data_IF_505182917560
#
_entry.id   IF_505182917560
#
_cell.length_a   1.000
_cell.length_b   1.000
_cell.length_c   1.000
_cell.angle_alpha   90.00
_cell.angle_beta   90.00
_cell.angle_gamma   90.00
#
_symmetry.space_group_name_H-M   'P 1'
#
loop_
_entity.id
_entity.type
_entity.pdbx_description
1 polymer ?
#
# COMPACT_ATOMS: atom_id res chain seq x y z
N UNK A 1 -14.46 -29.93 -10.67
CA UNK A 1 -14.00 -28.93 -10.73
C UNK A 1 -14.99 -27.77 -11.42
N UNK A 2 -16.01 -27.52 -10.51
CA UNK A 2 -16.59 -26.05 -11.70
C UNK A 2 -15.82 -24.75 -11.09
N UNK A 3 -15.59 -23.64 -11.99
CA UNK A 3 -15.00 -22.54 -12.15
C UNK A 3 -15.37 -21.93 -10.58
N UNK A 4 -16.52 -22.13 -10.47
CA UNK A 4 -17.21 -21.74 -9.35
C UNK A 4 -16.30 -22.09 -7.60
N UNK A 5 -16.25 -23.10 -7.92
CA UNK A 5 -15.88 -23.87 -6.56
C UNK A 5 -14.30 -23.04 -6.58
N UNK A 6 -13.54 -23.07 -7.26
CA UNK A 6 -12.34 -22.57 -7.62
C UNK A 6 -12.40 -21.30 -6.82
N UNK A 7 -13.38 -20.18 -7.63
CA UNK A 7 -13.19 -18.84 -7.71
C UNK A 7 -13.61 -18.70 -5.78
N UNK A 8 -14.62 -19.78 -5.59
CA UNK A 8 -14.99 -19.40 -3.36
C UNK A 8 -13.99 -19.84 -2.92
N UNK A 9 -13.28 -20.91 -3.34
CA UNK A 9 -11.55 -21.39 -2.44
C UNK A 9 -10.65 -20.04 -2.51
N UNK A 10 -10.84 -19.41 -3.67
CA UNK A 10 -9.44 -18.11 -4.20
C UNK A 10 -10.08 -16.98 -2.79
N UNK A 11 -11.32 -16.60 -3.00
CA UNK A 11 -12.09 -15.51 -2.72
C UNK A 11 -11.98 -15.96 -0.85
N UNK A 12 -11.80 -17.51 -0.40
CA UNK A 12 -11.34 -17.88 0.88
C UNK A 12 -10.53 -17.46 1.66
N UNK A 13 -9.40 -17.85 0.48
CA UNK A 13 -7.96 -17.56 0.94
C UNK A 13 -7.52 -16.32 1.17
N UNK A 14 -7.51 -15.17 -0.31
CA UNK A 14 -8.08 -13.58 -0.26
C UNK A 14 -8.47 -12.90 1.14
N UNK A 15 -9.44 -13.38 1.50
CA UNK A 15 -10.07 -12.78 2.56
C UNK A 15 -9.35 -13.39 3.94
N UNK A 16 -8.68 -14.67 3.80
CA UNK A 16 -8.08 -14.83 5.02
C UNK A 16 -6.87 -14.16 5.19
N UNK A 17 -5.99 -14.13 4.32
CA UNK A 17 -4.52 -13.02 3.93
C UNK A 17 -4.88 -11.82 4.17
N UNK A 18 -6.15 -10.97 3.85
CA UNK A 18 -6.39 -9.74 4.06
C UNK A 18 -6.62 -10.05 5.81
N UNK A 19 -7.22 -10.27 6.41
CA UNK A 19 -7.37 -10.01 8.26
C UNK A 19 -6.36 -10.81 8.57
N UNK A 20 -5.44 -11.34 8.37
CA UNK A 20 -4.14 -11.68 8.53
C UNK A 20 -3.25 -10.53 8.66
N UNK A 21 -2.95 -9.55 7.85
CA UNK A 21 -2.47 -8.49 7.02
C UNK A 21 -3.07 -7.15 7.72
N UNK A 22 -4.39 -7.03 8.13
CA UNK A 22 -5.47 -6.37 8.88
C UNK A 22 -4.67 -6.63 10.71
N UNK A 23 -4.53 -7.94 10.85
CA UNK A 23 -4.21 -7.46 12.14
C UNK A 23 -2.95 -7.65 12.68
N UNK A 24 -1.70 -7.40 11.41
CA UNK A 24 -0.60 -6.83 11.70
C UNK A 24 -0.43 -5.33 11.58
N UNK A 25 -1.05 -5.23 10.91
CA UNK A 25 -1.09 -3.26 10.61
C UNK A 25 -1.79 -2.75 11.85
N UNK A 26 -2.21 -2.89 12.76
CA UNK A 26 -1.99 -1.90 14.07
C UNK A 26 -3.08 -1.20 14.19
N UNK A 27 -4.11 -0.68 15.13
CA UNK A 27 -5.20 0.11 15.01
C UNK A 27 -5.01 1.93 15.49
N UNK A 28 -3.99 2.15 14.89
CA UNK A 28 -3.94 3.70 14.73
C UNK A 28 -5.36 4.52 13.83
N UNK A 29 -5.49 5.54 14.81
CA UNK A 29 -6.51 6.28 14.17
C UNK A 29 -6.04 7.57 12.98
N UNK A 30 -6.80 7.15 11.74
CA UNK A 30 -6.51 7.72 10.26
C UNK A 30 -6.84 8.78 10.42
N UNK A 31 -6.31 9.53 10.56
CA UNK A 31 -6.25 11.61 9.93
C UNK A 31 -6.66 11.89 9.31
N UNK A 32 -7.25 13.23 8.63
CA UNK A 32 -7.67 13.38 7.19
C UNK A 32 -5.74 13.34 6.34
N UNK A 33 -5.14 14.76 7.46
CA UNK A 33 -3.82 14.54 6.11
C UNK A 33 -3.09 13.44 6.40
N UNK A 34 -3.12 12.45 6.76
CA UNK A 34 -2.54 10.76 6.56
C UNK A 34 -3.45 10.06 5.61
N UNK A 35 -4.76 10.62 5.57
CA UNK A 35 -5.42 9.84 4.16
C UNK A 35 -4.82 10.28 3.00
N UNK A 36 -5.21 11.56 2.66
CA UNK A 36 -4.57 12.30 1.83
C UNK A 36 -2.39 12.39 1.43
N UNK A 37 -1.55 12.17 2.08
CA UNK A 37 -0.22 11.45 1.93
C UNK A 37 -0.64 9.96 1.21
N UNK A 38 -1.31 9.12 1.82
CA UNK A 38 -1.55 7.65 1.64
C UNK A 38 -1.97 7.64 -0.13
N UNK A 39 -3.47 8.31 -0.17
CA UNK A 39 -3.61 8.30 -1.62
C UNK A 39 -2.38 9.07 -2.62
N UNK A 40 -1.59 9.70 -2.36
CA UNK A 40 -0.56 10.39 -3.31
C UNK A 40 0.24 9.32 -3.65
N UNK A 41 1.29 8.94 -2.02
CA UNK A 41 1.95 8.21 -2.55
C UNK A 41 1.04 6.58 -3.37
N UNK A 42 0.33 5.88 -2.94
CA UNK A 42 -0.21 5.05 -3.72
C UNK A 42 -0.42 5.10 -4.93
N UNK A 43 -1.16 6.16 -5.57
CA UNK A 43 -1.24 7.01 -6.71
C UNK A 43 -0.31 7.19 -8.01
N UNK A 44 0.90 7.84 -7.38
CA UNK A 44 2.49 7.82 -7.38
C UNK A 44 2.74 6.29 -7.88
N UNK A 45 3.26 5.54 -7.09
CA UNK A 45 3.42 4.05 -7.20
C UNK A 45 2.84 3.30 -8.08
N UNK A 46 1.59 3.58 -8.35
CA UNK A 46 0.76 2.65 -9.28
C UNK A 46 0.70 3.24 -10.38
N UNK A 47 1.15 4.52 -10.71
CA UNK A 47 1.39 5.50 -12.25
C UNK A 47 2.83 4.69 -12.75
N UNK A 48 3.76 4.65 -11.33
CA UNK A 48 5.39 4.42 -11.54
C UNK A 48 5.19 2.33 -12.22
N UNK A 49 4.69 1.82 -11.19
CA UNK A 49 3.99 0.62 -11.95
C UNK A 49 3.64 0.47 -13.37
N UNK A 50 2.72 1.11 -13.56
CA UNK A 50 1.99 1.34 -14.80
C UNK A 50 2.91 1.70 -15.62
N UNK A 51 4.18 2.14 -15.44
CA UNK A 51 4.73 3.02 -16.34
C UNK A 51 6.02 2.02 -16.71
N UNK A 52 5.94 1.02 -15.97
CA UNK A 52 7.20 -0.09 -15.95
C UNK A 52 6.51 -1.19 -17.14
N UNK A 53 5.96 -0.94 -17.58
CA UNK A 53 4.73 -1.84 -18.99
C UNK A 53 5.86 -0.81 -19.86
N UNK A 54 5.84 0.53 -19.86
CA UNK A 54 6.87 1.15 -21.39
C UNK A 54 8.06 0.55 -21.35
N UNK A 55 8.67 0.17 -20.20
CA UNK A 55 10.09 -0.52 -20.65
C UNK A 55 10.53 -1.96 -20.39
N UNK A 56 9.45 -2.94 -20.14
CA UNK A 56 9.50 -4.09 -20.17
C UNK A 56 7.60 -4.70 -20.65
N UNK A 57 7.90 -4.44 -22.26
CA UNK A 57 6.05 -4.89 -22.93
C UNK A 57 5.46 -6.10 -22.45
N UNK A 58 6.52 -6.88 -22.34
CA UNK A 58 6.30 -8.38 -22.23
C UNK A 58 5.77 -8.95 -20.60
N UNK A 59 5.93 -7.72 -20.08
CA UNK A 59 5.75 -8.12 -18.43
C UNK A 59 4.01 -8.76 -18.08
N UNK A 60 3.85 -9.51 -17.36
CA UNK A 60 2.43 -9.84 -17.73
C UNK A 60 1.88 -9.04 -16.20
N UNK A 61 0.43 -8.27 -16.51
CA UNK A 61 -0.45 -7.80 -15.98
C UNK A 61 -0.44 -7.50 -14.43
N UNK A 62 -0.53 -8.89 -14.13
CA UNK A 62 -1.07 -8.77 -12.83
C UNK A 62 0.33 -8.94 -11.75
N UNK A 63 1.93 -9.20 -12.52
CA UNK A 63 2.84 -8.85 -12.00
C UNK A 63 3.09 -7.35 -11.36
N UNK A 64 2.77 -6.70 -12.71
CA UNK A 64 3.19 -5.16 -12.03
C UNK A 64 1.78 -4.69 -11.21
N UNK A 65 0.72 -5.03 -11.47
CA UNK A 65 -0.21 -4.73 -10.56
C UNK A 65 0.02 -4.72 -9.17
N UNK A 66 0.75 -6.59 -9.21
CA UNK A 66 1.10 -6.90 -7.38
C UNK A 66 2.62 -6.56 -7.34
N UNK A 67 3.53 -5.82 -8.19
CA UNK A 67 4.69 -5.11 -7.73
C UNK A 67 4.27 -3.57 -7.07
N UNK A 68 3.19 -2.89 -7.93
CA UNK A 68 2.83 -1.63 -7.94
C UNK A 68 1.48 -1.62 -6.19
N UNK A 69 1.40 -2.45 -6.26
CA UNK A 69 0.95 -2.38 -4.39
C UNK A 69 1.55 -2.84 -3.37
N UNK A 70 2.53 -3.76 -4.02
CA UNK A 70 3.60 -4.26 -2.72
C UNK A 70 4.41 -2.61 -2.57
N UNK A 71 4.73 -1.89 -3.84
CA UNK A 71 5.78 -0.77 -3.39
C UNK A 71 5.09 0.39 -3.12
N UNK A 72 3.71 0.15 -3.00
CA UNK A 72 2.45 1.85 -2.78
C UNK A 72 2.39 1.51 -1.00
N UNK A 73 2.23 0.21 -0.69
CA UNK A 73 2.28 0.30 0.42
C UNK A 73 3.42 -0.08 1.22
N UNK A 74 4.45 -0.40 0.64
CA UNK A 74 5.90 0.04 1.16
C UNK A 74 6.62 1.21 1.55
N UNK A 75 6.21 1.92 0.46
CA UNK A 75 6.58 3.51 0.58
C UNK A 75 5.77 4.07 1.27
N UNK A 76 3.80 3.58 1.45
CA UNK A 76 3.30 4.74 2.64
C UNK A 76 4.13 4.15 4.02
N UNK A 77 4.30 2.93 4.65
CA UNK A 77 4.97 2.75 5.43
C UNK A 77 6.59 3.38 5.74
N UNK A 78 6.92 3.55 4.76
CA UNK A 78 8.30 4.80 5.11
C UNK A 78 8.05 6.12 5.38
N UNK A 79 6.74 6.46 4.38
CA UNK A 79 6.61 8.25 4.46
C UNK A 79 5.94 8.43 5.83
N UNK A 80 5.03 7.50 6.20
CA UNK A 80 4.78 7.58 7.69
C UNK A 80 5.80 7.54 8.65
N UNK A 81 6.63 6.95 9.05
CA UNK A 81 7.67 6.80 9.38
C UNK A 81 8.77 8.58 9.51
N UNK A 82 9.01 8.59 8.02
CA UNK A 82 9.62 9.37 8.20
C UNK A 82 8.99 11.24 8.45
N UNK A 83 7.86 10.80 7.97
CA UNK A 83 6.64 12.11 8.49
C UNK A 83 6.66 12.39 10.31
N UNK A 84 6.92 11.14 10.64
CA UNK A 84 6.48 10.99 12.22
C UNK A 84 7.76 11.80 12.67
N UNK A 85 8.89 11.37 12.00
CA UNK A 85 10.31 12.24 12.66
C UNK A 85 10.23 13.34 12.43
N UNK A 86 9.88 13.55 11.22
CA UNK A 86 10.30 15.08 10.80
C UNK A 86 8.88 15.96 11.02
N UNK A 87 7.93 15.43 11.58
CA UNK A 87 6.79 15.80 12.39
C UNK A 87 7.08 16.36 13.82
N UNK A 88 7.61 15.66 14.35
CA UNK A 88 8.19 15.18 15.57
C UNK A 88 9.00 16.42 16.22
N UNK A 89 10.26 16.63 14.95
CA UNK A 89 11.35 17.79 14.86
C UNK A 89 10.73 19.55 14.55
N UNK A 90 9.78 19.32 14.47
CA UNK A 90 9.03 20.46 13.84
C UNK A 90 8.22 20.95 15.31
N UNK A 91 7.56 20.15 16.02
CA UNK A 91 6.67 20.00 16.99
C UNK A 91 7.35 20.45 18.36
N UNK A 92 8.80 19.94 18.16
CA UNK A 92 10.00 20.43 19.64
C UNK A 92 10.09 21.51 19.07
N UNK A 93 10.32 22.18 18.22
CA UNK A 93 10.96 24.02 18.33
C UNK A 93 9.93 24.83 18.69
N UNK A 94 8.79 24.53 19.59
CA UNK A 94 8.35 25.88 20.14
C UNK A 94 8.15 26.03 21.71
N UNK A 95 9.59 24.77 22.78
CA UNK A 95 9.39 24.65 23.94
C UNK A 95 10.83 24.89 24.48
N UNK A 96 11.27 26.30 24.04
CA UNK A 96 12.14 26.55 25.12
C UNK A 96 12.06 28.65 24.45
#
# INVERSE_FOLDING_TARGET
MQEHEKTLLSLVVVGALIALANMLNGSEPITVRLLFARVVLGTGVAVAAGAALLWVPDLPQLAIIGLGAAFGIAGHTWFESWLRKRGSSLLKGKQQ
#
